data_IF_303297848557
#
_entry.id   IF_303297848557
#
_cell.length_a   1.000
_cell.length_b   1.000
_cell.length_c   1.000
_cell.angle_alpha   90.00
_cell.angle_beta   90.00
_cell.angle_gamma   90.00
#
_symmetry.space_group_name_H-M   'P 1'
#
loop_
_entity.id
_entity.type
_entity.pdbx_description
1 polymer ?
#
# COMPACT_ATOMS: atom_id res chain seq x y z
N UNK A 1 3.99 8.31 -12.33
CA UNK A 1 3.66 9.64 -12.47
C UNK A 1 2.70 10.13 -11.54
N UNK A 2 1.43 9.98 -11.96
CA UNK A 2 0.10 10.22 -11.19
C UNK A 2 0.01 9.95 -10.03
N UNK A 3 -0.48 8.52 -9.93
CA UNK A 3 -0.34 7.28 -9.11
C UNK A 3 0.28 7.29 -7.73
N UNK A 4 1.88 7.71 -8.17
CA UNK A 4 3.19 8.07 -7.10
C UNK A 4 3.20 8.94 -6.44
N UNK A 5 2.91 10.11 -7.20
CA UNK A 5 2.73 11.02 -6.44
C UNK A 5 1.56 10.97 -5.26
N UNK A 6 0.23 10.63 -5.27
CA UNK A 6 -1.03 10.87 -4.17
C UNK A 6 -0.24 9.56 -3.55
N UNK A 7 0.01 8.35 -3.67
CA UNK A 7 1.19 7.59 -2.85
C UNK A 7 2.00 8.33 -1.94
N UNK A 8 2.68 9.36 -2.64
CA UNK A 8 4.20 9.47 -1.56
C UNK A 8 3.01 10.76 -0.64
N UNK A 9 2.41 11.66 -1.24
CA UNK A 9 1.80 12.39 -0.62
C UNK A 9 1.10 11.93 0.50
N UNK A 10 0.20 10.71 0.25
CA UNK A 10 -0.69 10.08 1.51
C UNK A 10 0.62 9.44 2.59
N UNK A 11 1.39 8.60 2.40
CA UNK A 11 2.40 8.42 3.48
C UNK A 11 3.03 9.44 3.91
N UNK A 12 3.49 10.44 3.40
CA UNK A 12 3.53 11.74 4.39
C UNK A 12 2.86 11.81 5.18
N UNK A 13 1.63 12.02 4.74
CA UNK A 13 0.47 12.95 5.25
C UNK A 13 0.02 11.75 6.40
N UNK A 14 0.38 10.63 6.03
CA UNK A 14 0.10 9.42 7.53
C UNK A 14 1.37 9.43 8.48
N UNK A 15 2.43 9.65 7.64
CA UNK A 15 3.58 9.81 8.94
C UNK A 15 3.48 10.80 9.64
N UNK A 16 3.03 12.18 8.86
CA UNK A 16 3.08 13.23 9.78
C UNK A 16 2.04 12.88 11.38
N UNK A 17 0.65 12.28 10.65
CA UNK A 17 -0.35 12.60 11.19
C UNK A 17 0.11 11.18 13.00
N UNK A 18 0.81 9.84 12.30
CA UNK A 18 1.23 9.23 13.50
C UNK A 18 2.54 9.66 14.16
N UNK A 19 3.34 11.18 13.80
CA UNK A 19 4.26 11.39 14.42
C UNK A 19 3.79 12.25 15.44
N UNK A 20 2.54 12.82 14.86
CA UNK A 20 1.85 13.89 15.99
C UNK A 20 0.87 12.86 16.97
N UNK A 21 0.21 11.89 17.07
CA UNK A 21 0.35 10.58 17.72
C UNK A 21 0.70 10.27 18.77
N UNK A 22 2.31 9.62 18.26
CA UNK A 22 3.27 9.69 19.13
C UNK A 22 3.40 10.50 20.24
N UNK A 23 3.23 11.65 19.44
CA UNK A 23 3.78 12.76 21.03
C UNK A 23 2.39 13.33 21.73
N UNK A 24 1.61 13.59 21.15
CA UNK A 24 0.55 14.13 21.80
C UNK A 24 0.00 12.26 22.95
N UNK A 25 0.49 10.99 22.65
CA UNK A 25 0.21 10.19 23.45
C UNK A 25 0.85 9.98 24.60
N UNK A 26 2.48 10.55 24.15
CA UNK A 26 3.19 10.53 25.10
C UNK A 26 3.28 11.66 26.53
N UNK A 27 2.66 12.78 25.87
CA UNK A 27 2.60 14.02 26.31
C UNK A 27 0.82 13.64 27.70
N UNK A 28 -0.14 12.98 27.17
CA UNK A 28 -1.41 12.52 27.61
C UNK A 28 -0.93 11.38 28.49
N UNK A 29 -0.08 10.41 28.25
CA UNK A 29 0.45 9.17 29.09
C UNK A 29 1.41 9.16 29.82
N UNK A 30 2.20 9.78 30.32
CA UNK A 30 3.59 10.20 30.62
C UNK A 30 3.06 9.69 32.16
N UNK A 31 2.44 10.93 32.61
CA UNK A 31 2.29 11.22 34.38
C UNK A 31 2.01 8.87 34.51
N UNK A 32 0.96 8.38 33.88
CA UNK A 32 0.74 7.24 34.34
C UNK A 32 1.46 6.17 34.22
N UNK A 33 2.44 6.27 32.85
CA UNK A 33 3.52 5.28 32.44
C UNK A 33 4.79 6.06 33.39
N UNK A 34 5.34 6.73 34.17
CA UNK A 34 6.29 7.03 35.09
C UNK A 34 5.69 6.10 36.42
N UNK A 35 4.65 6.10 36.27
CA UNK A 35 3.83 5.34 37.73
C UNK A 35 3.65 3.28 37.24
N UNK A 36 4.23 3.17 36.28
CA UNK A 36 3.83 1.60 35.78
C UNK A 36 4.95 1.62 34.53
N UNK A 37 6.18 1.56 34.95
CA UNK A 37 7.42 1.11 33.91
C UNK A 37 7.66 -0.18 32.71
N UNK A 38 5.98 -0.98 33.10
CA UNK A 38 6.25 -2.28 32.60
C UNK A 38 5.04 -1.59 31.29
N UNK A 39 4.55 -1.05 31.24
CA UNK A 39 3.52 -0.07 30.73
C UNK A 39 4.05 0.89 29.88
N UNK A 40 5.31 1.22 29.86
CA UNK A 40 6.29 2.02 29.01
C UNK A 40 6.75 1.41 28.17
N UNK A 41 6.93 -0.15 28.29
CA UNK A 41 8.06 -1.28 27.20
C UNK A 41 6.71 -1.37 26.20
N UNK A 42 5.45 -1.31 26.64
CA UNK A 42 4.40 -1.58 25.97
C UNK A 42 4.16 -0.07 24.41
N UNK A 43 4.33 0.59 25.57
CA UNK A 43 3.93 1.95 24.55
C UNK A 43 5.04 2.31 23.77
N UNK A 44 6.49 2.33 23.72
CA UNK A 44 6.99 2.21 23.28
C UNK A 44 7.60 1.19 22.03
N UNK A 45 6.73 -0.21 22.32
CA UNK A 45 6.99 -0.76 21.50
C UNK A 45 5.76 -1.17 20.29
N UNK A 46 4.34 -0.77 21.02
CA UNK A 46 3.74 -0.08 19.84
C UNK A 46 4.00 1.17 18.86
N UNK A 47 4.45 2.22 19.43
CA UNK A 47 5.20 3.16 18.78
C UNK A 47 6.11 2.56 17.35
N UNK A 48 6.86 1.75 18.05
CA UNK A 48 8.22 0.76 16.61
C UNK A 48 7.16 0.27 15.84
N UNK A 49 6.20 -1.01 16.46
CA UNK A 49 5.69 -1.45 15.74
C UNK A 49 4.14 -0.44 14.30
N UNK A 50 3.78 0.65 15.03
CA UNK A 50 3.21 1.28 14.26
C UNK A 50 4.26 1.79 12.99
N UNK A 51 5.10 2.25 13.27
CA UNK A 51 6.30 2.55 12.15
C UNK A 51 6.45 1.81 11.46
N UNK A 52 6.91 0.34 11.47
CA UNK A 52 7.02 -0.42 11.05
C UNK A 52 5.87 -1.00 9.90
N UNK A 53 4.63 -1.28 10.53
CA UNK A 53 3.66 -1.33 10.02
C UNK A 53 3.27 0.33 8.45
N UNK A 54 3.65 1.33 9.00
CA UNK A 54 3.46 2.39 7.96
C UNK A 54 4.63 1.92 6.73
N UNK A 55 5.67 1.58 7.31
CA UNK A 55 6.94 1.21 6.33
C UNK A 55 6.91 0.00 5.40
N UNK A 56 5.88 -1.05 5.83
CA UNK A 56 5.78 -1.96 5.19
C UNK A 56 4.49 -2.00 4.37
N UNK A 57 3.54 -0.86 4.55
CA UNK A 57 2.66 -0.36 3.68
C UNK A 57 3.30 0.47 2.39
N UNK A 58 4.37 1.85 3.01
CA UNK A 58 4.97 2.39 1.59
C UNK A 58 5.66 1.59 0.64
N UNK A 59 6.62 0.64 1.36
CA UNK A 59 7.89 -0.19 0.75
C UNK A 59 6.51 -1.23 -0.20
N UNK A 60 5.79 -1.91 0.32
CA UNK A 60 4.57 -2.69 -0.42
C UNK A 60 3.90 -2.21 -1.71
N UNK A 61 3.76 -1.11 -1.48
CA UNK A 61 2.68 -0.18 -2.18
C UNK A 61 1.38 -0.71 -2.17
N UNK A 62 0.18 0.12 -2.93
CA UNK A 62 -0.67 -0.44 -3.23
C UNK A 62 -0.69 -0.81 -4.71
N UNK A 63 -1.21 -2.69 -5.04
CA UNK A 63 -1.16 -2.62 -6.66
C UNK A 63 -2.24 -3.13 -6.59
N UNK A 64 -3.94 -2.71 -7.08
CA UNK A 64 -4.92 -2.57 -7.75
C UNK A 64 -5.12 -3.91 -8.20
N UNK A 65 -5.84 -5.37 -8.05
CA UNK A 65 -6.04 -6.16 -8.63
C UNK A 65 -6.17 -5.84 -10.30
N UNK A 66 -5.86 -7.00 -11.25
CA UNK A 66 -6.21 -6.72 -12.74
C UNK A 66 -7.37 -7.17 -12.62
N UNK A 67 -8.51 -7.05 -13.20
CA UNK A 67 -9.82 -7.92 -13.42
C UNK A 67 -9.63 -7.76 -15.30
N UNK A 68 -9.96 -9.13 -15.35
CA UNK A 68 -9.94 -9.55 -17.04
C UNK A 68 -10.75 -10.05 -17.28
N UNK A 69 -12.39 -9.60 -18.08
CA UNK A 69 -13.67 -10.06 -18.31
C UNK A 69 -13.84 -10.31 -20.05
N UNK A 70 -13.88 -11.44 -20.12
CA UNK A 70 -14.24 -11.83 -22.15
C UNK A 70 -15.62 -11.30 -22.09
N UNK A 71 -15.61 -10.38 -23.33
CA UNK A 71 -16.93 -10.01 -23.77
C UNK A 71 -17.12 -10.56 -25.11
N UNK A 72 -18.35 -10.14 -25.77
CA UNK A 72 -18.72 -10.79 -26.94
C UNK A 72 -18.26 -9.95 -28.18
N UNK A 73 -17.43 -8.62 -27.95
CA UNK A 73 -16.39 -7.77 -28.56
C UNK A 73 -15.17 -7.19 -28.39
N UNK A 74 -14.05 -8.25 -27.12
CA UNK A 74 -13.33 -8.42 -26.87
C UNK A 74 -12.95 -8.48 -25.15
N UNK A 75 -11.92 -8.18 -24.89
CA UNK A 75 -10.99 -8.55 -23.52
C UNK A 75 -11.28 -6.64 -22.79
N UNK A 76 -11.98 -7.04 -21.89
CA UNK A 76 -12.46 -5.78 -20.85
C UNK A 76 -11.04 -5.95 -19.81
N UNK A 77 -10.12 -4.93 -20.03
CA UNK A 77 -8.91 -5.15 -18.39
C UNK A 77 -9.29 -3.95 -17.86
N UNK A 78 -9.78 -4.29 -16.06
CA UNK A 78 -9.87 -3.07 -15.43
C UNK A 78 -8.75 -3.24 -14.22
N UNK A 79 -8.21 -2.31 -14.02
CA UNK A 79 -7.38 -2.28 -12.76
C UNK A 79 -7.43 -0.57 -12.36
N UNK A 80 -7.67 -0.81 -11.01
CA UNK A 80 -8.52 0.36 -10.26
C UNK A 80 -9.20 1.11 -10.76
N UNK A 81 -9.58 2.48 -10.88
CA UNK A 81 -10.55 2.89 -11.73
C UNK A 81 -10.31 3.43 -13.07
N UNK A 82 -9.39 2.14 -13.42
CA UNK A 82 -9.12 2.52 -15.24
C UNK A 82 -9.75 1.21 -15.87
N UNK A 83 -10.05 1.25 -16.57
CA UNK A 83 -10.68 0.22 -17.43
C UNK A 83 -10.33 0.42 -19.30
N UNK A 84 -10.35 -0.57 -19.87
CA UNK A 84 -9.81 -0.74 -21.30
C UNK A 84 -10.24 -1.43 -22.12
N UNK A 85 -10.51 -1.41 -22.84
CA UNK A 85 -11.26 -2.52 -23.55
C UNK A 85 -10.12 -2.51 -24.77
N UNK A 86 -10.04 -4.11 -25.39
CA UNK A 86 -8.87 -4.61 -26.33
C UNK A 86 -9.45 -5.23 -27.28
N UNK A 87 -9.69 -5.25 -28.60
CA UNK A 87 -10.45 -5.94 -29.49
C UNK A 87 -9.75 -7.00 -29.95
N UNK A 88 -10.38 -8.13 -29.95
CA UNK A 88 -9.64 -9.23 -30.79
C UNK A 88 -9.00 -9.76 -31.90
N UNK A 89 -9.87 -8.99 -32.92
CA UNK A 89 -8.64 -7.83 -33.96
C UNK A 89 -7.24 -7.71 -34.06
N UNK A 90 -7.15 -6.87 -32.67
CA UNK A 90 -5.70 -6.48 -32.22
C UNK A 90 -4.84 -6.97 -31.79
N UNK A 91 -5.05 -8.92 -31.32
CA UNK A 91 -4.67 -9.42 -30.36
C UNK A 91 -3.72 -10.47 -31.63
N UNK A 92 -2.47 -9.79 -31.86
CA UNK A 92 -1.77 -10.87 -32.88
C UNK A 92 -1.25 -12.39 -31.98
N UNK A 93 -1.01 -12.32 -30.51
CA UNK A 93 -0.76 -13.69 -30.06
C UNK A 93 -0.89 -14.00 -28.44
N UNK A 94 -1.35 -15.17 -28.04
CA UNK A 94 -1.50 -15.28 -26.92
C UNK A 94 -0.25 -16.01 -26.33
N UNK A 95 0.16 -15.70 -25.11
CA UNK A 95 1.30 -17.02 -24.34
C UNK A 95 0.88 -16.86 -23.25
N UNK A 96 0.90 -17.56 -22.66
CA UNK A 96 0.54 -17.99 -20.99
C UNK A 96 2.08 -18.04 -20.35
N UNK A 97 2.20 -16.54 -19.69
CA UNK A 97 3.78 -16.50 -18.93
C UNK A 97 3.65 -16.83 -17.42
N UNK A 98 4.45 -17.25 -17.21
CA UNK A 98 4.40 -17.83 -15.48
C UNK A 98 4.91 -16.61 -15.01
N UNK A 99 4.21 -15.71 -14.04
CA UNK A 99 4.48 -14.87 -13.17
C UNK A 99 5.82 -14.42 -12.88
N UNK A 100 6.99 -15.94 -12.35
CA UNK A 100 7.80 -15.60 -12.42
C UNK A 100 8.78 -14.90 -13.23
N UNK A 101 8.93 -15.68 -14.50
CA UNK A 101 9.17 -15.67 -16.06
C UNK A 101 9.41 -14.17 -16.27
N UNK A 102 7.95 -12.83 -16.57
CA UNK A 102 7.53 -11.79 -16.54
C UNK A 102 8.24 -10.91 -15.52
N UNK A 103 8.75 -10.93 -14.32
CA UNK A 103 9.38 -10.63 -12.97
C UNK A 103 10.89 -10.45 -13.70
N UNK A 104 11.23 -11.20 -14.28
CA UNK A 104 13.12 -11.27 -14.53
C UNK A 104 13.31 -10.68 -15.63
N UNK A 105 12.36 -10.60 -16.63
CA UNK A 105 12.74 -9.95 -18.19
C UNK A 105 12.38 -8.24 -18.50
N UNK A 106 12.19 -8.00 -16.99
CA UNK A 106 11.72 -6.06 -17.36
C UNK A 106 12.50 -5.50 -15.94
#
# INVERSE_FOLDING_TARGET
>A
MRGEAFLIVTLAGLALALLMTHYLGWTLLKPVLADNPSWQVLFWAGQLVSVAVLAAVGLLGFRPAIRITCTAGGLELEQGARSRTVSYDAVDEIEVVSATRYHRHY
#
